data_IF_450414480360
#
_entry.id   IF_450414480360
#
_cell.length_a   1.000
_cell.length_b   1.000
_cell.length_c   1.000
_cell.angle_alpha   90.00
_cell.angle_beta   90.00
_cell.angle_gamma   90.00
#
_symmetry.space_group_name_H-M   'P 1'
#
loop_
_entity.id
_entity.type
_entity.pdbx_description
1 polymer ?
#
# COMPACT_ATOMS: atom_id res chain seq x y z
N UNK A 1 -14.04 5.33 9.80
CA UNK A 1 -13.43 6.65 9.09
C UNK A 1 -12.01 5.53 8.19
N UNK A 2 -12.00 6.45 7.21
CA UNK A 2 -11.25 5.76 6.06
C UNK A 2 -9.50 6.07 6.01
N UNK A 3 -8.89 5.47 6.51
CA UNK A 3 -7.29 6.07 6.41
C UNK A 3 -6.66 5.50 4.85
N UNK A 4 -5.77 6.42 4.42
CA UNK A 4 -4.82 6.36 3.38
C UNK A 4 -3.38 6.23 3.85
N UNK A 5 -2.19 5.46 3.31
CA UNK A 5 -0.95 5.04 3.40
C UNK A 5 -0.69 4.99 2.34
N UNK A 6 0.71 6.21 1.88
CA UNK A 6 1.54 6.28 0.96
C UNK A 6 2.41 5.05 1.21
N UNK A 7 2.98 4.53 -0.08
CA UNK A 7 3.50 3.25 0.20
C UNK A 7 5.21 3.22 -0.38
N UNK A 8 5.16 4.42 -1.21
CA UNK A 8 5.93 5.07 -1.79
C UNK A 8 5.79 4.64 -3.54
N UNK A 9 6.72 5.56 -4.43
CA UNK A 9 6.54 5.76 -5.39
C UNK A 9 5.08 6.24 -5.76
N UNK A 10 4.04 5.64 -6.28
CA UNK A 10 2.59 5.89 -6.64
C UNK A 10 1.87 4.57 -6.09
N UNK A 11 2.38 3.75 -5.10
CA UNK A 11 1.74 2.97 -4.42
C UNK A 11 1.06 3.70 -2.83
N UNK A 12 -0.41 2.96 -2.83
CA UNK A 12 -1.19 3.55 -1.90
C UNK A 12 -2.30 2.49 -1.26
N UNK A 13 -2.28 2.15 0.02
CA UNK A 13 -2.84 1.56 0.70
C UNK A 13 -4.45 2.32 1.17
N UNK A 14 -5.52 1.92 0.69
CA UNK A 14 -6.60 2.98 1.57
C UNK A 14 -7.57 1.59 2.00
N UNK A 15 -7.52 2.10 3.53
CA UNK A 15 -8.60 1.07 4.19
C UNK A 15 -9.31 1.81 4.57
N UNK A 16 -11.20 1.15 4.13
CA UNK A 16 -12.14 1.74 4.68
C UNK A 16 -12.63 0.26 5.80
N UNK A 17 -14.04 0.05 4.89
CA UNK A 17 -14.88 -1.40 5.10
C UNK A 17 -13.97 -2.47 4.09
N UNK A 18 -13.42 -2.25 3.24
CA UNK A 18 -12.36 -3.26 2.68
C UNK A 18 -11.03 -2.13 2.21
N UNK A 19 -9.85 -3.19 2.16
CA UNK A 19 -8.91 -2.28 2.04
C UNK A 19 -8.40 -2.94 0.27
N UNK A 20 -7.72 -1.51 -0.05
CA UNK A 20 -7.40 -1.66 -1.58
C UNK A 20 -6.04 -1.03 -1.61
N UNK A 21 -5.46 -2.15 -2.46
CA UNK A 21 -4.03 -1.57 -3.26
C UNK A 21 -4.06 -0.58 -4.00
N UNK A 22 -3.87 0.68 -4.22
CA UNK A 22 -3.63 1.45 -5.79
C UNK A 22 -2.04 1.20 -6.39
N UNK A 23 -1.45 0.69 -7.54
CA UNK A 23 -0.10 0.45 -7.86
C UNK A 23 0.64 -0.39 -7.45
N UNK A 24 0.68 -1.44 -6.81
CA UNK A 24 1.35 -1.74 -5.65
C UNK A 24 2.85 -1.93 -6.43
N UNK A 25 3.72 -1.08 -6.73
CA UNK A 25 4.93 -1.30 -6.84
C UNK A 25 5.84 -1.53 -5.31
N UNK A 26 5.79 -2.67 -5.10
CA UNK A 26 6.48 -2.53 -3.72
C UNK A 26 7.68 -3.10 -3.83
N UNK A 27 7.46 -4.75 -4.39
CA UNK A 27 8.60 -5.36 -4.90
C UNK A 27 10.00 -4.67 -5.53
N UNK A 28 11.26 -4.71 -5.22
CA UNK A 28 12.40 -3.52 -6.07
C UNK A 28 12.18 -2.36 -6.08
N UNK A 29 10.98 -1.83 -5.10
CA UNK A 29 10.97 -0.06 -5.27
C UNK A 29 11.67 0.21 -3.76
N UNK A 30 12.93 1.03 -4.35
CA UNK A 30 13.54 1.21 -3.34
C UNK A 30 13.24 2.24 -1.89
N UNK A 31 12.16 2.69 -2.27
CA UNK A 31 11.53 3.55 -1.26
C UNK A 31 10.05 2.74 -0.60
N UNK A 32 9.78 1.80 -1.05
CA UNK A 32 8.88 0.57 -0.24
C UNK A 32 8.54 0.58 1.39
N UNK A 33 7.39 1.52 1.74
CA UNK A 33 7.02 1.76 3.03
C UNK A 33 6.67 0.39 4.20
N UNK A 34 6.26 -0.49 2.56
CA UNK A 34 5.94 -1.91 3.83
C UNK A 34 6.30 -3.09 2.51
N UNK A 35 6.36 -4.43 2.68
CA UNK A 35 6.27 -5.43 2.22
C UNK A 35 5.11 -5.88 1.38
N UNK A 36 4.73 -6.65 0.80
CA UNK A 36 3.92 -7.04 0.10
C UNK A 36 3.43 -8.07 1.04
N UNK A 37 3.94 -8.93 1.85
CA UNK A 37 3.35 -10.06 2.87
C UNK A 37 3.38 -9.16 3.72
N UNK A 38 3.07 -8.05 4.16
CA UNK A 38 2.57 -7.45 5.64
C UNK A 38 1.32 -6.60 4.82
N UNK A 39 1.11 -6.96 3.38
CA UNK A 39 -0.32 -6.00 2.88
C UNK A 39 -1.11 -6.89 2.89
N UNK A 40 -2.16 -7.59 3.37
CA UNK A 40 -3.35 -8.37 3.79
C UNK A 40 -4.93 -7.49 3.07
N UNK A 41 -5.00 -7.50 1.66
CA UNK A 41 -5.69 -6.56 1.12
C UNK A 41 -7.73 -7.17 0.87
#
# INVERSE_FOLDING_TARGET
MVKVKFLGHAAFLIEGSKKILIDPFLTGNPKAAAKPEELEA
#
